data_IF_901142660796
#
_entry.id   IF_901142660796
#
_cell.length_a   1.000
_cell.length_b   1.000
_cell.length_c   1.000
_cell.angle_alpha   90.00
_cell.angle_beta   90.00
_cell.angle_gamma   90.00
#
_symmetry.space_group_name_H-M   'P 1'
#
loop_
_entity.id
_entity.type
_entity.pdbx_description
1 polymer ?
#
# COMPACT_ATOMS: atom_id res chain seq x y z
N UNK A 1 23.97 -6.53 7.56
CA UNK A 1 22.20 -5.59 7.90
C UNK A 1 21.82 -5.04 6.38
N UNK A 2 20.64 -5.73 5.95
CA UNK A 2 20.02 -5.32 5.04
C UNK A 2 19.12 -3.83 5.52
N UNK A 3 18.94 -3.33 4.19
CA UNK A 3 18.05 -1.94 4.40
C UNK A 3 16.48 -2.07 4.64
N UNK A 4 15.82 -1.78 5.43
CA UNK A 4 14.29 -2.07 4.98
C UNK A 4 13.63 -0.91 4.65
N UNK A 5 12.48 -0.41 4.46
CA UNK A 5 11.68 0.66 4.01
C UNK A 5 10.73 1.32 4.86
N UNK A 6 10.55 2.46 4.33
CA UNK A 6 9.15 2.87 4.75
C UNK A 6 8.04 2.95 4.51
N UNK A 7 7.14 3.14 5.25
CA UNK A 7 5.99 2.84 4.73
C UNK A 7 4.84 3.98 5.21
N UNK A 8 4.00 4.69 5.00
CA UNK A 8 2.93 4.97 5.54
C UNK A 8 1.29 4.54 5.53
N UNK A 9 0.56 4.51 6.47
CA UNK A 9 -0.77 4.26 6.79
C UNK A 9 -1.81 5.08 7.82
N UNK A 10 -2.58 5.74 7.07
CA UNK A 10 -3.73 6.62 8.10
C UNK A 10 -4.32 5.11 8.69
N UNK A 11 -4.66 5.93 9.53
CA UNK A 11 -5.77 5.35 10.73
C UNK A 11 -6.55 6.24 11.30
N UNK A 12 -7.77 5.99 12.00
CA UNK A 12 -8.79 6.75 12.68
C UNK A 12 -8.40 6.23 14.06
N UNK A 13 -8.01 5.27 14.49
CA UNK A 13 -7.52 4.68 15.71
C UNK A 13 -6.28 5.52 15.69
N UNK A 14 -6.14 6.45 17.47
CA UNK A 14 -5.28 6.94 17.85
C UNK A 14 -3.98 6.57 18.01
N UNK A 15 -2.70 7.41 18.37
CA UNK A 15 -1.24 6.32 18.28
C UNK A 15 -1.21 5.60 19.82
N UNK A 16 -1.95 5.92 21.45
CA UNK A 16 -2.02 5.00 22.19
C UNK A 16 -2.26 4.11 22.10
N UNK A 17 -3.38 3.77 21.20
CA UNK A 17 -4.06 2.45 21.01
C UNK A 17 -3.01 1.76 19.95
N UNK A 18 -2.66 2.05 18.63
CA UNK A 18 -1.68 1.84 17.58
C UNK A 18 -0.77 1.36 18.14
N UNK A 19 0.30 1.82 18.56
CA UNK A 19 1.76 1.65 19.63
C UNK A 19 1.49 0.76 20.45
N UNK A 20 0.42 0.29 20.74
CA UNK A 20 -0.09 -1.06 21.49
C UNK A 20 -0.10 -2.29 20.79
N UNK A 21 -1.39 -1.74 19.76
CA UNK A 21 -1.96 -2.97 19.38
C UNK A 21 -1.10 -3.70 18.16
N UNK A 22 -0.49 -2.49 16.96
CA UNK A 22 -0.06 -2.57 15.73
C UNK A 22 -1.35 -2.95 14.72
N UNK A 23 -1.39 -3.48 13.55
CA UNK A 23 -2.19 -3.43 12.70
C UNK A 23 -2.04 -4.88 12.30
N UNK A 24 -3.34 -5.57 12.88
CA UNK A 24 -3.76 -6.76 12.18
C UNK A 24 -4.93 -6.69 11.20
N UNK A 25 -4.99 -7.93 10.51
CA UNK A 25 -6.08 -7.98 9.81
C UNK A 25 -7.63 -8.19 9.90
N UNK A 26 -8.69 -8.49 9.31
CA UNK A 26 -9.87 -8.73 10.11
C UNK A 26 -9.99 -10.36 10.17
N UNK A 27 -9.57 -10.93 9.05
CA UNK A 27 -9.10 -12.29 8.54
C UNK A 27 -7.70 -12.83 8.53
N UNK A 28 -7.92 -13.58 9.73
CA UNK A 28 -6.91 -14.05 10.03
C UNK A 28 -6.59 -15.87 9.50
N UNK A 29 -7.30 -16.38 8.35
CA UNK A 29 -7.43 -17.61 8.68
C UNK A 29 -6.77 -17.84 7.08
N UNK A 30 -6.00 -17.40 6.26
CA UNK A 30 -5.44 -17.13 5.43
C UNK A 30 -3.69 -16.79 4.93
N UNK A 31 -3.30 -17.38 6.90
CA UNK A 31 -1.74 -17.20 7.14
C UNK A 31 -0.73 -17.57 5.79
N UNK A 32 -1.01 -18.58 5.41
CA UNK A 32 0.63 -18.62 4.40
C UNK A 32 0.39 -18.28 3.24
N UNK A 33 -1.16 -18.44 2.56
CA UNK A 33 -1.27 -17.43 1.65
C UNK A 33 -2.27 -16.25 1.21
N UNK A 34 -1.71 -15.61 2.31
CA UNK A 34 -2.55 -14.58 2.84
C UNK A 34 -2.55 -13.47 1.56
N UNK A 35 -1.05 -13.07 0.79
CA UNK A 35 -0.94 -12.21 -0.49
C UNK A 35 -2.11 -12.47 -1.64
N UNK A 36 -2.49 -14.31 -2.32
CA UNK A 36 -3.03 -14.22 -2.79
C UNK A 36 -4.28 -14.28 -2.56
N UNK A 37 -5.27 -14.32 -1.94
CA UNK A 37 -6.09 -13.77 -1.51
C UNK A 37 -6.28 -12.18 -1.55
N UNK A 38 -5.28 -11.44 -0.76
CA UNK A 38 -5.31 -10.18 -0.96
C UNK A 38 -5.28 -9.39 -2.12
N UNK A 39 -4.47 -10.25 -3.00
CA UNK A 39 -4.46 -9.62 -4.59
C UNK A 39 -5.48 -10.38 -5.21
N UNK A 40 -6.69 -11.11 -4.73
CA UNK A 40 -8.22 -11.68 -5.17
C UNK A 40 -7.43 -12.68 -6.57
N UNK A 41 -6.38 -13.09 -6.33
CA UNK A 41 -5.51 -13.95 -7.52
C UNK A 41 -6.25 -14.54 -8.95
N UNK A 42 -7.33 -15.22 -7.97
CA UNK A 42 -8.56 -16.30 -8.87
C UNK A 42 -8.95 -15.26 -9.72
N UNK A 43 -9.46 -13.98 -9.89
CA UNK A 43 -9.97 -12.77 -10.47
C UNK A 43 -9.07 -13.29 -12.03
N UNK A 44 -8.12 -13.02 -12.12
CA UNK A 44 -7.34 -12.59 -13.52
C UNK A 44 -7.30 -13.44 -14.51
N UNK A 45 -8.17 -12.76 -15.75
CA UNK A 45 -8.13 -13.34 -17.51
C UNK A 45 -7.10 -12.52 -17.50
N UNK A 46 -6.58 -13.66 -18.67
CA UNK A 46 -5.32 -13.43 -19.34
C UNK A 46 -4.29 -12.22 -19.13
N UNK A 47 -4.30 -12.78 -17.58
CA UNK A 47 -3.01 -11.57 -16.69
C UNK A 47 -3.30 -10.46 -16.96
N UNK A 48 -4.47 -9.57 -17.17
CA UNK A 48 -5.04 -8.40 -17.27
C UNK A 48 -5.91 -7.80 -16.16
N UNK A 49 -5.82 -8.72 -14.82
CA UNK A 49 -6.52 -8.30 -13.50
C UNK A 49 -8.04 -8.68 -13.56
N UNK A 50 -9.03 -7.89 -12.94
CA UNK A 50 -10.63 -7.96 -12.75
C UNK A 50 -11.03 -7.03 -13.44
N UNK A 51 -12.03 -7.13 -14.35
CA UNK A 51 -12.85 -5.94 -15.24
C UNK A 51 -12.30 -5.30 -15.76
N UNK A 52 -11.16 -5.56 -16.60
CA UNK A 52 -10.61 -4.72 -17.44
C UNK A 52 -9.61 -3.57 -16.80
N UNK A 53 -9.43 -4.02 -15.44
CA UNK A 53 -8.76 -2.99 -14.80
C UNK A 53 -8.01 -4.09 -13.78
N UNK A 54 -6.65 -2.67 -13.17
CA UNK A 54 -5.81 -3.26 -11.62
C UNK A 54 -6.82 -3.59 -10.68
N UNK A 55 -6.17 -4.11 -9.98
CA UNK A 55 -7.18 -5.02 -8.86
C UNK A 55 -6.77 -4.14 -7.67
N UNK A 56 -7.58 -4.12 -6.62
CA UNK A 56 -7.62 -3.64 -5.27
C UNK A 56 -6.89 -4.22 -4.47
N UNK A 57 -6.42 -4.02 -3.59
CA UNK A 57 -6.22 -5.17 -2.56
C UNK A 57 -7.53 -5.29 -1.69
N UNK A 58 -7.55 -6.26 -1.02
CA UNK A 58 -8.73 -6.85 0.25
C UNK A 58 -8.23 -6.39 1.45
N UNK A 59 -8.93 -5.38 1.99
CA UNK A 59 -8.53 -4.68 3.40
C UNK A 59 -9.12 -5.77 4.72
N UNK A 60 -9.47 -6.31 4.31
CA UNK A 60 -10.00 -7.77 5.24
C UNK A 60 -9.33 -8.57 5.31
N UNK A 61 -8.39 -8.97 4.86
CA UNK A 61 -7.16 -9.76 4.90
C UNK A 61 -5.74 -9.84 5.21
N UNK A 62 -5.60 -8.07 4.81
CA UNK A 62 -4.35 -7.61 4.67
C UNK A 62 -4.27 -6.17 5.20
N UNK A 63 -3.22 -5.78 5.60
CA UNK A 63 -2.86 -4.27 6.39
C UNK A 63 -2.11 -3.64 4.80
N UNK A 64 -3.12 -2.63 4.11
CA UNK A 64 -3.02 -1.81 3.36
C UNK A 64 -1.87 -0.62 3.49
N UNK A 65 -1.12 -0.17 2.59
CA UNK A 65 -0.30 0.88 3.41
C UNK A 65 0.61 1.42 2.04
N UNK A 66 0.92 2.22 1.97
CA UNK A 66 1.53 3.09 0.53
C UNK A 66 3.07 3.31 1.18
N UNK A 67 3.71 3.39 0.01
CA UNK A 67 5.07 4.13 -0.07
C UNK A 67 5.88 5.48 -0.20
N UNK A 68 4.49 5.81 -0.20
CA UNK A 68 4.72 7.92 -0.66
C UNK A 68 3.29 8.28 0.58
N UNK A 69 4.38 9.32 1.28
CA UNK A 69 3.65 10.02 2.64
C UNK A 69 2.75 10.59 2.00
N UNK A 70 2.56 11.31 1.16
CA UNK A 70 1.24 11.88 0.53
C UNK A 70 -0.06 11.17 -0.56
N UNK A 71 0.26 10.10 -0.16
CA UNK A 71 -0.89 9.02 -0.67
C UNK A 71 -0.92 8.33 0.45
N UNK A 72 -0.55 8.27 1.86
CA UNK A 72 -1.17 8.15 2.91
C UNK A 72 -2.49 8.75 3.55
N UNK A 73 -2.78 9.56 3.42
CA UNK A 73 -4.13 10.20 3.23
C UNK A 73 -5.02 9.83 3.05
N UNK A 74 -5.36 9.11 1.74
CA UNK A 74 -5.85 8.32 0.60
C UNK A 74 -6.78 6.93 1.82
N UNK A 75 -6.00 6.47 2.90
CA UNK A 75 -6.83 5.73 3.59
C UNK A 75 -6.47 6.10 5.12
N UNK A 76 -7.87 5.60 5.69
CA UNK A 76 -9.10 4.93 5.20
C UNK A 76 -10.08 6.29 4.42
N UNK A 77 -10.45 5.98 3.24
CA UNK A 77 -11.14 6.89 2.26
C UNK A 77 -12.58 7.55 2.60
N UNK A 78 -12.43 7.85 3.81
CA UNK A 78 -13.09 9.13 4.81
C UNK A 78 -12.25 10.85 4.94
N UNK A 79 -13.36 11.41 5.57
CA UNK A 79 -12.93 12.78 6.12
C UNK A 79 -13.16 12.96 7.32
N UNK A 80 -12.84 11.95 7.85
CA UNK A 80 -12.79 11.80 9.08
C UNK A 80 -11.03 12.27 9.78
N UNK A 81 -10.92 12.99 10.71
CA UNK A 81 -9.74 13.28 11.47
C UNK A 81 -9.07 11.66 11.73
N UNK A 82 -7.31 11.67 11.35
CA UNK A 82 -6.89 10.48 11.11
C UNK A 82 -5.50 10.62 11.34
N UNK A 83 -4.52 9.69 11.81
CA UNK A 83 -3.36 9.74 12.08
C UNK A 83 -2.51 9.23 10.97
N UNK A 84 -1.52 9.67 10.60
CA UNK A 84 -0.68 9.27 9.51
C UNK A 84 0.48 8.21 10.57
N UNK A 85 0.67 6.96 10.10
CA UNK A 85 1.53 6.18 10.69
C UNK A 85 2.96 6.42 9.59
N UNK A 86 4.20 6.45 10.24
CA UNK A 86 5.40 5.70 9.93
C UNK A 86 5.69 4.31 10.01
N UNK A 87 6.02 3.60 9.37
CA UNK A 87 6.25 1.93 9.45
C UNK A 87 7.46 1.61 9.03
N UNK A 88 8.54 0.86 9.41
CA UNK A 88 9.50 -0.04 9.38
C UNK A 88 9.25 -0.77 8.80
N UNK A 89 9.51 -1.88 7.77
CA UNK A 89 9.42 -2.90 7.29
C UNK A 89 10.07 -3.46 6.68
N UNK A 90 10.88 -4.78 6.23
CA UNK A 90 11.51 -4.90 4.75
C UNK A 90 10.89 -4.09 3.78
N UNK A 91 12.10 -4.31 2.65
CA UNK A 91 11.63 -4.32 1.50
C UNK A 91 10.56 -5.16 0.20
N UNK A 92 9.82 -4.58 -0.60
CA UNK A 92 8.34 -5.44 -0.45
C UNK A 92 8.98 -6.24 -1.67
N UNK A 93 8.26 -7.45 -1.54
CA UNK A 93 8.76 -8.93 -2.63
C UNK A 93 7.67 -8.85 -3.72
N UNK A 94 8.07 -8.34 -5.25
CA UNK A 94 7.57 -8.43 -6.33
C UNK A 94 6.46 -9.81 -6.54
N UNK A 95 5.47 -9.55 -7.26
CA UNK A 95 4.34 -10.63 -7.46
C UNK A 95 4.71 -10.64 -9.07
N UNK A 96 4.93 -12.07 -9.83
CA UNK A 96 5.21 -11.87 -11.28
C UNK A 96 4.30 -13.05 -11.50
N UNK A 97 3.50 -12.64 -12.76
CA UNK A 97 2.69 -13.67 -13.84
C UNK A 97 3.59 -14.93 -14.51
N UNK A 98 3.13 -15.98 -13.91
CA UNK A 98 4.12 -16.95 -14.71
C UNK A 98 4.01 -17.06 -16.25
N UNK A 99 3.56 -16.27 -17.12
CA UNK A 99 3.30 -15.89 -18.74
C UNK A 99 2.29 -17.07 -19.03
N UNK A 100 0.97 -17.82 -18.46
CA UNK A 100 0.61 -19.02 -19.37
C UNK A 100 -0.82 -18.40 -19.92
N UNK A 101 -1.03 -16.72 -19.51
CA UNK A 101 -2.16 -16.49 -19.66
C UNK A 101 -3.86 -16.54 -18.95
N UNK A 102 -3.56 -17.43 -17.87
CA UNK A 102 -4.08 -18.05 -17.15
C UNK A 102 -4.49 -17.35 -16.00
N UNK A 103 -3.94 -16.40 -15.61
CA UNK A 103 -3.65 -15.67 -14.24
C UNK A 103 -2.87 -16.12 -12.74
N UNK A 104 -2.24 -16.88 -13.40
CA UNK A 104 -0.99 -17.67 -12.51
C UNK A 104 -0.07 -16.62 -12.15
N UNK A 105 -0.02 -16.64 -10.62
CA UNK A 105 1.33 -15.93 -10.07
C UNK A 105 2.16 -16.22 -9.09
N UNK A 106 3.32 -15.96 -8.76
CA UNK A 106 4.09 -16.47 -7.80
C UNK A 106 4.58 -15.19 -7.18
N UNK A 107 5.09 -15.02 -6.04
CA UNK A 107 6.26 -14.22 -5.23
C UNK A 107 7.92 -14.56 -6.10
N UNK A 108 8.42 -13.62 -6.26
CA UNK A 108 9.44 -12.85 -6.75
C UNK A 108 10.60 -13.19 -5.31
N UNK A 109 10.75 -14.24 -4.95
CA UNK A 109 11.59 -14.04 -3.69
C UNK A 109 13.27 -14.08 -3.89
N UNK A 110 14.20 -13.41 -3.12
CA UNK A 110 15.35 -13.18 -3.25
C UNK A 110 15.85 -13.63 -2.02
N UNK A 111 17.24 -13.35 -2.45
CA UNK A 111 17.94 -13.30 -1.02
C UNK A 111 17.86 -12.65 0.24
N UNK A 112 16.70 -11.48 -0.04
CA UNK A 112 16.77 -10.76 1.18
C UNK A 112 15.51 -10.84 1.72
N UNK A 113 14.89 -11.59 0.47
CA UNK A 113 13.07 -11.94 0.52
C UNK A 113 12.57 -12.30 2.44
N UNK A 114 11.94 -11.97 3.13
CA UNK A 114 11.30 -12.52 4.51
C UNK A 114 11.08 -14.28 3.88
N UNK A 115 11.48 -15.09 4.71
CA UNK A 115 10.94 -16.34 4.32
C UNK A 115 9.51 -17.16 4.75
N UNK A 116 9.54 -16.49 6.49
CA UNK A 116 7.99 -16.04 6.60
C UNK A 116 7.12 -15.52 5.82
N UNK A 117 5.77 -15.82 5.79
CA UNK A 117 4.64 -15.23 4.47
C UNK A 117 4.44 -13.82 5.49
N UNK A 118 4.42 -13.69 6.76
CA UNK A 118 3.49 -13.29 7.95
C UNK A 118 4.37 -11.49 7.87
N UNK A 119 5.65 -11.96 7.94
CA UNK A 119 6.92 -10.79 7.84
C UNK A 119 6.99 -10.39 6.51
N UNK A 120 6.32 -11.08 5.38
CA UNK A 120 6.54 -10.44 3.89
C UNK A 120 5.86 -9.66 3.76
N UNK A 121 6.60 -7.85 3.53
CA UNK A 121 5.53 -6.75 2.56
C UNK A 121 5.58 -7.39 0.74
N UNK A 122 4.45 -6.94 0.38
CA UNK A 122 3.83 -7.18 -1.22
C UNK A 122 4.29 -5.60 -2.18
N UNK A 123 4.94 -5.64 -2.95
CA UNK A 123 4.86 -4.62 -3.85
C UNK A 123 3.90 -5.01 -4.36
N UNK A 124 2.29 -4.03 -4.68
CA UNK A 124 0.83 -4.29 -5.12
C UNK A 124 1.30 -3.07 -6.29
N UNK A 125 1.35 -1.94 -6.22
CA UNK A 125 1.64 -1.01 -6.96
C UNK A 125 2.45 -1.57 -8.54
N UNK A 126 3.61 -2.48 -8.25
CA UNK A 126 4.10 -2.68 -9.46
C UNK A 126 3.59 -3.94 -10.67
N UNK A 127 3.11 -4.46 -9.28
CA UNK A 127 1.57 -5.65 -10.22
C UNK A 127 0.99 -5.39 -10.62
N UNK A 128 0.15 -3.61 -10.01
CA UNK A 128 -1.10 -3.06 -10.27
C UNK A 128 -0.63 -1.96 -11.98
N UNK A 129 0.47 -2.39 -11.83
CA UNK A 129 1.20 -0.99 -13.38
C UNK A 129 1.20 -2.25 -14.51
N UNK A 130 1.80 -3.72 -14.16
CA UNK A 130 1.67 -4.56 -15.19
C UNK A 130 0.53 -4.81 -15.86
N UNK A 131 -0.69 -5.24 -14.61
CA UNK A 131 -2.30 -5.25 -15.01
C UNK A 131 -2.85 -4.06 -15.92
N UNK A 132 -2.49 -2.99 -15.80
CA UNK A 132 -2.56 -1.48 -16.72
C UNK A 132 -2.52 -1.42 -17.50
N UNK A 133 -0.82 -2.24 -17.83
CA UNK A 133 -0.28 -2.46 -18.72
C UNK A 133 -0.65 -3.22 -20.50
N UNK A 134 -1.05 -4.66 -19.70
CA UNK A 134 -1.59 -5.88 -20.38
C UNK A 134 -2.85 -5.45 -20.98
N UNK A 135 -4.06 -4.77 -19.56
CA UNK A 135 -5.28 -4.25 -20.10
C UNK A 135 -4.87 -3.18 -21.58
N UNK A 136 -4.30 -2.06 -21.46
CA UNK A 136 -3.91 -1.17 -22.26
C UNK A 136 -3.49 -2.02 -24.00
N UNK A 137 -2.78 -2.73 -23.57
CA UNK A 137 -1.98 -3.62 -24.80
C UNK A 137 -3.57 -5.10 -25.68
N UNK A 138 -3.60 -5.02 -24.70
CA UNK A 138 -5.18 -5.99 -25.09
C UNK A 138 -6.36 -4.97 -26.06
N UNK A 139 -6.31 -4.43 -25.96
CA UNK A 139 -7.31 -2.94 -26.58
C UNK A 139 -6.43 -2.14 -27.32
N UNK A 140 -5.05 -1.82 -27.32
CA UNK A 140 -4.27 -1.57 -28.64
C UNK A 140 -4.89 0.15 -28.92
N UNK A 141 -5.10 0.72 -27.88
CA UNK A 141 -5.46 2.11 -28.29
C UNK A 141 -6.57 2.65 -28.47
N UNK A 142 -7.20 1.80 -28.65
CA UNK A 142 -8.60 1.67 -29.83
C UNK A 142 -9.63 2.54 -28.69
N UNK A 143 -9.57 2.51 -27.49
CA UNK A 143 -10.33 3.13 -26.48
C UNK A 143 -9.73 4.65 -25.42
N UNK A 144 -10.48 5.38 -26.26
CA UNK A 144 -10.26 6.72 -24.98
C UNK A 144 -10.35 6.80 -23.64
N UNK A 145 -9.15 7.05 -22.75
CA UNK A 145 -8.98 6.89 -21.17
C UNK A 145 -8.51 5.83 -20.70
N UNK A 146 -8.70 4.53 -21.42
CA UNK A 146 -8.15 3.66 -21.02
C UNK A 146 -7.42 3.00 -20.20
N UNK A 147 -6.00 3.82 -20.15
CA UNK A 147 -5.05 3.73 -19.35
C UNK A 147 -5.25 4.70 -17.93
N UNK A 148 -6.46 5.45 -17.97
CA UNK A 148 -6.59 6.16 -16.66
C UNK A 148 -7.24 5.01 -15.80
N UNK A 149 -8.32 4.73 -16.82
CA UNK A 149 -9.54 3.56 -16.20
C UNK A 149 -8.70 2.34 -15.53
N UNK A 150 -7.65 2.00 -16.64
CA UNK A 150 -7.36 0.89 -16.48
C UNK A 150 -6.11 0.78 -15.09
N UNK A 151 -5.24 1.48 -14.70
CA UNK A 151 -4.35 2.08 -13.90
C UNK A 151 -5.10 2.71 -12.83
N UNK A 152 -6.55 2.76 -12.42
CA UNK A 152 -7.01 3.57 -11.72
C UNK A 152 -6.70 3.37 -10.03
N UNK A 153 -6.02 1.97 -9.79
CA UNK A 153 -5.35 1.78 -8.18
C UNK A 153 -4.45 2.57 -8.00
N UNK A 154 -3.42 2.81 -8.98
CA UNK A 154 -1.87 2.63 -8.87
C UNK A 154 -1.55 4.41 -8.07
N UNK A 155 -2.46 5.09 -8.19
CA UNK A 155 -2.01 6.32 -7.02
C UNK A 155 -2.38 6.16 -5.95
N UNK A 156 -2.51 5.12 -5.25
CA UNK A 156 -2.34 5.10 -3.59
C UNK A 156 -0.54 4.52 -3.69
N UNK A 157 0.06 4.07 -4.63
CA UNK A 157 1.20 3.66 -4.59
C UNK A 157 1.53 2.39 -3.44
N UNK A 158 0.51 1.26 -3.66
CA UNK A 158 0.24 0.25 -2.56
C UNK A 158 1.23 -1.14 -2.35
N UNK A 159 1.38 -0.94 -1.01
CA UNK A 159 2.40 -1.72 -0.27
C UNK A 159 1.36 -2.14 0.42
N UNK A 160 1.60 -3.87 0.49
CA UNK A 160 0.48 -5.15 1.50
C UNK A 160 1.14 -5.56 2.25
N UNK A 161 0.89 -5.74 3.67
CA UNK A 161 1.59 -6.76 4.68
C UNK A 161 0.42 -7.84 5.03
N UNK A 162 0.88 -8.53 6.17
CA UNK A 162 -0.49 -9.86 6.45
C UNK A 162 -0.62 -8.60 7.82
N UNK A 163 0.58 -8.49 8.56
CA UNK A 163 0.25 -7.89 9.84
C UNK A 163 1.52 -6.62 9.93
N UNK A 164 1.21 -5.55 10.66
CA UNK A 164 2.18 -4.51 11.29
C UNK A 164 2.59 -4.56 12.45
N UNK A 165 3.64 -4.74 13.27
CA UNK A 165 3.73 -5.35 14.68
C UNK A 165 4.09 -3.44 15.45
N UNK A 166 3.82 -3.32 16.16
CA UNK A 166 3.78 -2.41 17.11
C UNK A 166 5.40 -2.10 17.24
N UNK A 167 6.61 -2.43 17.56
CA UNK A 167 7.77 -2.29 17.27
C UNK A 167 8.04 -1.85 16.29
N UNK A 168 7.80 -1.96 14.81
CA UNK A 168 7.69 -2.15 13.79
C UNK A 168 7.25 0.00 13.08
N UNK A 169 6.90 0.55 13.75
CA UNK A 169 6.10 1.61 13.89
C UNK A 169 6.69 2.75 14.78
N UNK A 170 7.24 3.28 13.61
CA UNK A 170 8.26 4.83 14.06
C UNK A 170 7.40 5.81 15.02
N UNK A 171 6.42 6.42 14.36
CA UNK A 171 5.42 7.72 14.78
C UNK A 171 4.26 7.66 14.46
N UNK A 172 3.16 8.37 14.45
CA UNK A 172 2.46 9.23 14.17
C UNK A 172 1.92 10.62 14.15
N UNK A 173 1.18 11.08 13.26
CA UNK A 173 0.97 12.60 12.92
C UNK A 173 -0.51 12.34 13.11
N UNK A 174 -1.13 13.84 13.45
CA UNK A 174 -2.55 14.24 13.34
C UNK A 174 -2.60 14.51 12.14
N UNK A 175 -3.27 14.28 10.98
CA UNK A 175 -3.46 14.45 9.75
C UNK A 175 -5.48 15.00 9.32
N UNK A 176 -5.14 15.94 9.41
CA UNK A 176 -7.17 16.61 8.72
C UNK A 176 -7.01 16.69 7.44
N UNK A 177 -8.17 16.33 6.65
CA UNK A 177 -8.91 16.49 5.57
C UNK A 177 -9.48 16.91 5.36
N UNK A 178 -9.60 18.28 4.59
CA UNK A 178 -10.69 19.30 3.40
C UNK A 178 -10.83 18.38 2.00
N UNK A 179 -12.00 18.80 0.99
CA UNK A 179 -12.63 18.17 0.05
C UNK A 179 -11.87 19.95 -0.77
N UNK A 180 -11.03 19.37 -2.03
CA UNK A 180 -10.44 20.13 -2.32
C UNK A 180 -11.50 20.75 -3.86
N UNK A 181 -12.64 20.25 -3.75
CA UNK A 181 -13.73 20.74 -4.57
C UNK A 181 -13.32 20.53 -5.95
N UNK A 182 -12.52 19.71 -6.51
CA UNK A 182 -12.49 19.19 -7.79
C UNK A 182 -12.98 17.43 -7.65
N UNK A 183 -13.75 17.51 -8.81
CA UNK A 183 -14.20 16.13 -9.15
C UNK A 183 -14.17 15.73 -10.41
N UNK A 184 -13.29 14.44 -10.26
CA UNK A 184 -12.75 13.95 -11.60
C UNK A 184 -13.67 12.76 -11.94
N UNK A 185 -13.92 12.65 -12.80
CA UNK A 185 -14.68 11.59 -13.89
C UNK A 185 -13.95 11.07 -14.99
N UNK A 186 -13.35 9.53 -14.83
CA UNK A 186 -12.91 9.17 -15.69
C UNK A 186 -13.97 7.85 -16.00
N UNK A 187 -14.24 8.23 -17.45
CA UNK A 187 -15.15 7.42 -18.32
C UNK A 187 -14.51 6.54 -19.49
N UNK A 188 -14.87 5.35 -19.93
CA UNK A 188 -14.23 4.27 -20.99
C UNK A 188 -14.86 3.55 -21.64
N UNK A 189 -15.48 3.31 -22.82
CA UNK A 189 -16.21 2.76 -23.75
C UNK A 189 -16.40 1.47 -23.02
N UNK A 190 -15.38 0.69 -22.52
CA UNK A 190 -15.22 -0.74 -22.39
C UNK A 190 -16.12 -0.69 -20.86
N UNK A 191 -16.40 0.07 -20.06
CA UNK A 191 -16.77 0.28 -19.02
C UNK A 191 -18.34 0.58 -18.54
N UNK A 192 -18.59 -0.02 -17.76
CA UNK A 192 -20.38 -0.04 -17.71
C UNK A 192 -20.61 1.30 -16.90
N UNK A 193 -19.92 2.13 -16.50
CA UNK A 193 -19.60 3.08 -15.17
C UNK A 193 -18.89 3.79 -14.97
N UNK A 194 -18.58 4.77 -15.50
CA UNK A 194 -17.43 5.74 -14.59
C UNK A 194 -16.88 5.62 -13.54
N UNK A 195 -15.43 6.14 -12.99
CA UNK A 195 -15.00 6.28 -11.87
C UNK A 195 -14.86 7.36 -11.43
N UNK A 196 -15.62 7.76 -10.46
CA UNK A 196 -15.54 8.90 -10.18
C UNK A 196 -14.74 9.49 -8.68
N UNK A 197 -14.32 10.39 -8.32
CA UNK A 197 -13.01 10.91 -7.19
C UNK A 197 -13.32 12.05 -6.94
N UNK A 198 -13.48 12.53 -5.65
CA UNK A 198 -13.19 13.51 -4.85
C UNK A 198 -11.98 14.04 -4.74
N UNK A 199 -11.00 15.15 -4.96
CA UNK A 199 -9.65 15.15 -4.87
C UNK A 199 -9.88 16.14 -3.43
N UNK A 200 -8.64 15.62 -2.20
CA UNK A 200 -8.56 15.60 -1.03
C UNK A 200 -7.16 16.37 -0.73
N UNK A 201 -7.39 17.86 -0.10
CA UNK A 201 -6.31 18.38 0.46
C UNK A 201 -6.05 17.75 1.92
N UNK A 202 -5.15 18.00 2.54
CA UNK A 202 -4.61 17.27 3.64
C UNK A 202 -3.51 18.09 4.39
N UNK A 203 -3.78 18.24 5.87
CA UNK A 203 -2.88 19.52 6.33
C UNK A 203 -2.37 17.67 7.93
N UNK A 204 -1.15 18.17 8.03
CA UNK A 204 -0.40 17.56 8.99
C UNK A 204 -0.36 18.25 10.09
N UNK A 205 -0.56 18.35 11.27
CA UNK A 205 -1.17 19.07 12.43
C UNK A 205 -0.65 18.45 13.66
N UNK A 206 -0.36 19.70 14.59
CA UNK A 206 0.15 18.77 15.91
C UNK A 206 1.30 18.68 16.04
N UNK A 207 2.13 17.60 16.88
CA UNK A 207 3.24 17.41 17.10
C UNK A 207 3.21 15.88 16.73
N UNK A 208 4.87 15.59 16.18
CA UNK A 208 5.34 14.06 15.64
C UNK A 208 4.92 13.48 17.51
N UNK A 209 4.06 12.37 17.17
CA UNK A 209 3.63 10.97 18.58
C UNK A 209 4.72 10.31 18.04
N UNK A 210 6.19 10.05 18.70
CA UNK A 210 7.23 9.31 18.56
C UNK A 210 6.59 7.87 19.46
N UNK A 211 6.84 6.94 18.75
CA UNK A 211 6.78 5.31 19.56
C UNK A 211 7.26 4.93 20.15
N UNK A 212 7.64 4.68 21.43
CA UNK A 212 8.46 4.80 22.80
C UNK A 212 9.02 2.58 22.46
N UNK A 213 7.81 2.02 21.73
CA UNK A 213 8.03 0.49 21.51
C UNK A 213 9.02 0.11 20.39
N UNK A 214 9.12 1.20 19.50
CA UNK A 214 10.06 1.03 18.13
C UNK A 214 10.95 0.52 18.49
N UNK A 215 11.40 -0.62 18.10
CA UNK A 215 12.78 -1.21 18.17
C UNK A 215 13.54 -0.71 15.90
N UNK A 216 14.39 -0.05 16.77
CA UNK A 216 15.65 0.25 15.56
C UNK A 216 16.56 -0.55 15.06
N UNK A 217 16.04 -2.05 15.60
CA UNK A 217 16.67 -3.22 14.61
C UNK A 217 15.21 -4.25 14.78
N UNK A 218 15.21 -5.26 13.96
CA UNK A 218 14.85 -6.58 13.41
C UNK A 218 15.87 -7.42 13.07
N UNK A 219 15.20 -9.18 13.25
CA UNK A 219 15.91 -9.96 13.17
C UNK A 219 15.21 -11.26 12.46
N UNK A 220 15.09 -11.29 10.87
CA UNK A 220 13.93 -12.05 9.89
C UNK A 220 14.98 -12.62 9.33
N UNK A 221 14.22 -14.15 9.37
CA UNK A 221 15.06 -15.14 8.41
C UNK A 221 14.29 -14.75 6.88
N UNK A 222 15.38 -14.93 6.04
CA UNK A 222 15.49 -14.32 4.88
C UNK A 222 16.04 -15.45 3.93
N UNK A 223 15.48 -15.13 2.84
CA UNK A 223 16.16 -16.16 1.36
C UNK A 223 15.25 -16.86 0.49
N UNK A 224 15.74 -17.96 -0.26
CA UNK A 224 15.15 -18.30 -1.11
C UNK A 224 14.76 -19.82 -0.10
N UNK A 225 13.50 -21.02 -0.53
CA UNK A 225 12.55 -21.78 0.13
C UNK A 225 14.22 -22.66 1.13
N UNK A 226 15.14 -23.15 -0.15
CA UNK A 226 16.14 -23.65 1.07
C UNK A 226 17.73 -23.18 1.08
N UNK A 227 17.34 -21.99 1.26
CA UNK A 227 18.71 -21.25 1.66
C UNK A 227 18.18 -20.03 2.10
N UNK A 228 18.10 -20.61 3.55
CA UNK A 228 17.18 -19.27 4.99
C UNK A 228 18.73 -18.43 5.25
N UNK A 229 18.65 -17.43 5.95
CA UNK A 229 19.56 -17.07 6.70
C UNK A 229 19.38 -16.19 7.97
N UNK A 230 19.71 -16.01 8.99
CA UNK A 230 18.94 -14.93 9.86
C UNK A 230 19.93 -13.59 9.66
N UNK A 231 19.23 -12.61 9.31
CA UNK A 231 19.29 -10.82 8.85
C UNK A 231 18.90 -10.08 9.66
N UNK A 232 19.63 -9.03 10.17
CA UNK A 232 19.69 -7.93 11.01
C UNK A 232 19.37 -7.14 9.90
N UNK A 233 18.05 -6.44 10.32
CA UNK A 233 17.43 -5.29 10.14
C UNK A 233 17.53 -4.13 10.51
N UNK A 234 18.40 -2.79 9.90
CA UNK A 234 18.48 -1.91 10.92
C UNK A 234 17.40 -0.98 10.59
N UNK A 235 16.64 -0.19 11.31
CA UNK A 235 15.44 0.87 10.94
C UNK A 235 15.99 2.49 11.76
N UNK A 236 17.16 2.37 12.31
CA UNK A 236 17.70 3.14 12.67
C UNK A 236 17.53 4.21 11.45
N UNK A 237 18.14 4.46 10.72
CA UNK A 237 18.14 5.26 9.16
C UNK A 237 16.71 6.02 8.96
N UNK A 238 16.20 4.84 9.03
CA UNK A 238 14.47 4.86 8.77
C UNK A 238 13.66 5.71 9.25
N UNK A 239 13.97 5.30 10.93
CA UNK A 239 13.48 6.78 11.77
C UNK A 239 13.47 7.97 11.46
N UNK A 240 14.97 8.30 11.29
CA UNK A 240 15.34 9.75 10.97
C UNK A 240 15.09 10.44 9.78
N UNK A 241 14.85 9.24 8.68
CA UNK A 241 14.17 9.79 7.14
C UNK A 241 12.93 10.42 7.45
N UNK A 242 11.67 9.12 8.04
CA UNK A 242 10.54 9.52 8.58
C UNK A 242 10.42 10.30 9.28
N UNK A 243 11.23 11.22 9.94
CA UNK A 243 10.67 11.99 11.11
C UNK A 243 11.02 13.30 9.73
N UNK A 244 12.08 13.07 9.03
CA UNK A 244 12.43 14.48 8.20
C UNK A 244 11.23 14.62 7.31
N UNK A 245 11.10 13.64 6.68
CA UNK A 245 10.11 13.73 5.75
C UNK A 245 8.70 14.19 6.08
N UNK A 246 8.11 13.64 7.43
CA UNK A 246 7.06 14.42 7.83
C UNK A 246 7.38 16.06 8.17
N UNK A 247 8.52 16.18 8.47
CA UNK A 247 8.39 17.43 9.40
C UNK A 247 8.52 18.51 7.97
N UNK A 248 9.26 17.64 6.74
CA UNK A 248 9.31 18.51 5.58
C UNK A 248 7.97 18.95 5.06
N UNK A 249 7.18 17.67 5.43
CA UNK A 249 5.60 18.10 4.25
C UNK A 249 4.54 18.94 5.15
N UNK A 250 4.64 18.53 6.87
CA UNK A 250 3.88 19.71 7.74
C UNK A 250 4.34 21.24 7.91
N UNK A 251 5.47 21.30 7.07
CA UNK A 251 5.77 22.80 6.73
C UNK A 251 5.20 23.47 5.57
N UNK A 252 5.08 22.57 4.81
CA UNK A 252 3.97 23.29 3.85
C UNK A 252 2.74 23.62 3.93
N UNK A 253 2.45 23.43 5.05
CA UNK A 253 0.95 24.04 5.60
C UNK A 253 -0.21 23.69 4.83
N UNK A 254 -0.33 22.74 3.43
CA UNK A 254 -1.65 21.93 2.94
C UNK A 254 -0.71 21.85 1.78
N UNK A 255 -0.67 20.31 2.03
CA UNK A 255 -0.45 19.39 1.17
C UNK A 255 -1.46 18.60 0.27
N UNK A 256 -1.55 17.98 -1.16
CA UNK A 256 -2.34 17.34 -2.12
C UNK A 256 -1.78 15.99 -2.30
N UNK A 257 -2.76 15.26 -1.58
CA UNK A 257 -2.56 13.53 -2.26
C UNK A 257 -2.42 13.62 -3.80
N UNK A 258 -1.37 12.94 -4.31
CA UNK A 258 -0.62 12.82 -5.77
C UNK A 258 -2.23 13.24 -6.49
N UNK A 259 -1.86 14.45 -7.55
CA UNK A 259 -2.74 14.78 -8.37
C UNK A 259 -3.12 13.23 -9.38
N UNK A 260 -4.47 12.78 -9.07
CA UNK A 260 -4.97 11.43 -10.12
C UNK A 260 -5.92 10.56 -9.02
N UNK A 261 -7.08 10.76 -9.29
CA UNK A 261 -8.07 9.36 -9.16
C UNK A 261 -8.12 8.68 -7.75
N UNK A 262 -8.98 9.07 -7.11
CA UNK A 262 -9.77 8.46 -5.87
C UNK A 262 -11.31 7.85 -5.98
N UNK A 263 -10.24 6.07 -6.34
CA UNK A 263 -11.80 5.19 -6.39
C UNK A 263 -12.41 4.77 -5.65
N UNK A 264 -13.91 5.06 -5.51
CA UNK A 264 -14.47 4.08 -4.33
C UNK A 264 -14.53 2.28 -3.95
N UNK A 265 -12.96 2.36 -3.85
CA UNK A 265 -12.85 0.99 -4.05
C UNK A 265 -12.08 0.55 -2.31
N UNK A 266 -13.47 0.72 -1.96
CA UNK A 266 -13.66 -0.67 -0.66
C UNK A 266 -12.48 -0.49 0.35
N UNK A 267 -11.85 0.55 0.76
CA UNK A 267 -10.59 0.46 1.77
C UNK A 267 -11.42 1.43 3.13
N UNK A 268 -11.95 1.54 3.34
CA UNK A 268 -13.14 2.12 4.66
C UNK A 268 -13.75 0.70 5.35
N UNK A 269 -13.15 0.55 6.02
CA UNK A 269 -13.78 0.08 7.71
C UNK A 269 -12.84 0.09 8.37
#
# INVERSE_FOLDING_TARGET
MVAGKIYYRSDTRPPEQIFKEGFTPKLNQFQELWWKEAIKSRGYINDYGLDNQAIDADPVVCICMTTKLESAPIFPLNTEDSYIYAIALPEPTQVEYLGQGNGAVRLSKTANTPTDALDTVIDLHSFQTVQARNVCGFFDHKVDNLGAYAGWPLYAYEAIAFKVPPQSIICAIKCTRENSGLNINVSCDIADKPKCSEDKKFMLVGDIIENSSFSRAHILSMGEAMQSRWVGLNYGPLKEQALQEINRVKEQKETYTPDIYYGLGGKTF
#
